data_IF_447406994366
#
_entry.id   IF_447406994366
#
_cell.length_a   1.000
_cell.length_b   1.000
_cell.length_c   1.000
_cell.angle_alpha   90.00
_cell.angle_beta   90.00
_cell.angle_gamma   90.00
#
_symmetry.space_group_name_H-M   'P 1'
#
loop_
_entity.id
_entity.type
_entity.pdbx_description
1 polymer ?
#
# COMPACT_ATOMS: atom_id res chain seq x y z
N UNK A 1 -0.86 -24.12 -0.64
CA UNK A 1 -2.26 -23.99 -1.54
C UNK A 1 -1.83 -23.71 -3.06
N UNK A 2 -3.10 -24.53 -3.76
CA UNK A 2 -3.67 -24.31 -5.00
C UNK A 2 -3.51 -22.75 -5.02
N UNK A 3 -3.54 -22.44 -6.15
CA UNK A 3 -4.13 -21.39 -7.08
C UNK A 3 -5.77 -20.96 -6.86
N UNK A 4 -6.43 -22.20 -7.31
CA UNK A 4 -7.87 -22.19 -7.19
C UNK A 4 -8.11 -22.29 -5.43
N UNK A 5 -7.38 -22.72 -4.50
CA UNK A 5 -7.87 -22.26 -3.29
C UNK A 5 -7.77 -20.95 -2.68
N UNK A 6 -6.37 -20.32 -3.48
CA UNK A 6 -6.26 -19.14 -2.99
C UNK A 6 -7.51 -17.93 -3.34
N UNK A 7 -8.06 -18.33 -4.72
CA UNK A 7 -9.11 -17.57 -5.25
C UNK A 7 -10.16 -17.53 -4.82
N UNK A 8 -10.52 -19.15 -4.03
CA UNK A 8 -11.70 -19.38 -3.59
C UNK A 8 -11.94 -18.89 -2.16
N UNK A 9 -10.85 -18.45 -1.41
CA UNK A 9 -10.73 -17.64 -0.30
C UNK A 9 -11.03 -16.33 -0.25
N UNK A 10 -11.63 -15.87 -1.75
CA UNK A 10 -11.29 -14.23 -1.39
C UNK A 10 -12.62 -13.88 -1.14
N UNK A 11 -13.56 -15.35 -1.34
CA UNK A 11 -15.28 -14.40 -0.70
C UNK A 11 -15.35 -14.85 0.51
N UNK A 12 -14.43 -14.86 1.27
CA UNK A 12 -14.28 -14.68 2.93
C UNK A 12 -13.68 -13.16 3.21
N UNK A 13 -13.42 -12.74 2.51
CA UNK A 13 -12.59 -11.23 2.96
C UNK A 13 -13.83 -10.34 2.72
N UNK A 14 -14.05 -9.37 3.67
CA UNK A 14 -15.04 -8.16 3.80
C UNK A 14 -14.96 -7.11 2.74
N UNK A 15 -13.86 -7.23 1.93
CA UNK A 15 -13.55 -6.00 1.34
C UNK A 15 -12.88 -6.84 -0.33
N UNK A 16 -12.28 -5.85 -1.19
CA UNK A 16 -11.32 -6.25 -2.24
C UNK A 16 -9.87 -7.00 -1.77
N UNK A 17 -9.76 -7.74 -2.77
CA UNK A 17 -8.47 -8.80 -2.09
C UNK A 17 -7.42 -8.13 -2.49
N UNK A 18 -6.33 -8.38 -1.75
CA UNK A 18 -4.81 -8.17 -1.78
C UNK A 18 -4.26 -8.97 -1.39
N UNK A 19 -2.82 -9.36 -2.49
CA UNK A 19 -2.21 -10.66 -2.37
C UNK A 19 -1.33 -9.96 -1.94
N UNK A 20 -0.56 -11.13 -0.72
CA UNK A 20 0.70 -10.96 -0.21
C UNK A 20 1.44 -11.90 0.11
N UNK A 21 2.61 -12.35 -0.48
CA UNK A 21 3.40 -13.17 -0.14
C UNK A 21 5.13 -12.76 0.48
N UNK A 22 5.29 -13.32 1.46
CA UNK A 22 6.37 -13.19 1.82
C UNK A 22 7.23 -14.49 1.46
N UNK A 23 8.21 -14.03 0.23
CA UNK A 23 9.17 -15.25 0.40
C UNK A 23 10.18 -15.50 1.41
N UNK A 24 10.36 -16.78 1.81
CA UNK A 24 11.45 -16.84 2.79
C UNK A 24 12.72 -17.57 2.51
N UNK A 25 13.12 -17.29 1.02
CA UNK A 25 14.38 -17.50 0.95
C UNK A 25 15.06 -16.45 0.63
N UNK A 26 16.32 -16.36 1.48
CA UNK A 26 17.04 -15.56 1.65
C UNK A 26 19.05 -15.66 0.85
N UNK A 27 19.37 -15.31 0.06
CA UNK A 27 18.62 -14.27 -0.79
C UNK A 27 17.33 -15.08 -1.89
N UNK A 28 16.77 -14.09 -2.11
CA UNK A 28 15.53 -14.42 -2.89
C UNK A 28 16.28 -14.84 -4.28
N UNK A 29 15.79 -16.52 -4.50
CA UNK A 29 16.05 -16.95 -6.08
C UNK A 29 15.82 -17.40 -7.29
N UNK A 30 13.90 -16.85 -6.76
CA UNK A 30 13.05 -17.21 -7.85
C UNK A 30 11.83 -16.17 -8.05
N UNK A 31 11.06 -16.08 -9.21
CA UNK A 31 10.06 -15.17 -9.20
C UNK A 31 8.55 -15.98 -8.66
N UNK A 32 8.00 -14.97 -7.81
CA UNK A 32 7.15 -15.62 -7.02
C UNK A 32 5.44 -15.11 -7.91
N UNK A 33 5.73 -14.51 -8.71
CA UNK A 33 4.49 -14.42 -9.60
C UNK A 33 4.79 -13.70 -10.71
N UNK A 34 4.11 -14.02 -12.16
CA UNK A 34 4.30 -13.57 -13.43
C UNK A 34 2.75 -13.27 -14.14
N UNK A 35 2.92 -12.75 -15.23
CA UNK A 35 1.66 -12.61 -16.04
C UNK A 35 0.45 -13.53 -15.76
N UNK A 36 0.30 -14.86 -15.71
CA UNK A 36 -0.87 -15.87 -15.77
C UNK A 36 -1.28 -15.62 -14.75
N UNK A 37 -0.54 -15.31 -13.36
CA UNK A 37 -0.27 -15.24 -12.08
C UNK A 37 -1.67 -14.26 -11.81
N UNK A 38 -0.97 -13.03 -12.12
CA UNK A 38 -1.45 -12.04 -11.91
C UNK A 38 -3.11 -11.56 -12.94
N UNK A 39 -3.12 -11.94 -14.22
CA UNK A 39 -4.55 -11.86 -14.81
C UNK A 39 -5.36 -12.61 -13.83
N UNK A 40 -5.30 -13.83 -13.17
CA UNK A 40 -6.01 -14.99 -12.82
C UNK A 40 -6.38 -13.91 -11.38
N UNK A 41 -5.87 -13.37 -10.18
CA UNK A 41 -5.81 -12.68 -9.43
C UNK A 41 -6.80 -11.70 -9.70
N UNK A 42 -6.47 -10.91 -10.59
CA UNK A 42 -7.47 -9.50 -10.93
C UNK A 42 -9.00 -10.20 -11.95
N UNK A 43 -8.48 -11.11 -12.58
CA UNK A 43 -10.08 -11.97 -12.91
C UNK A 43 -11.23 -12.61 -11.45
N UNK A 44 -10.67 -12.76 -10.65
CA UNK A 44 -11.12 -13.05 -9.36
C UNK A 44 -11.47 -11.67 -8.84
N UNK A 45 -11.05 -10.50 -8.72
CA UNK A 45 -11.27 -9.21 -8.09
C UNK A 45 -10.22 -9.12 -7.31
N UNK A 46 -9.11 -9.17 -7.11
CA UNK A 46 -7.89 -8.91 -6.58
C UNK A 46 -7.38 -7.50 -6.95
N UNK A 47 -7.16 -6.45 -6.31
CA UNK A 47 -6.51 -5.64 -6.35
C UNK A 47 -5.55 -4.88 -6.28
N UNK A 48 -4.19 -6.18 -6.08
CA UNK A 48 -2.84 -6.02 -6.14
C UNK A 48 -2.30 -7.03 -5.77
N UNK A 49 -0.77 -7.19 -6.05
CA UNK A 49 0.30 -8.30 -5.00
C UNK A 49 1.05 -7.43 -4.63
N UNK A 50 1.98 -7.90 -3.34
CA UNK A 50 2.53 -7.31 -2.71
C UNK A 50 3.18 -8.63 -2.17
N UNK A 51 5.14 -8.66 -2.46
CA UNK A 51 5.94 -9.44 -2.30
C UNK A 51 7.56 -9.08 -1.75
N UNK A 52 8.20 -9.27 -1.12
CA UNK A 52 9.27 -9.83 -0.43
C UNK A 52 10.38 -10.53 -1.67
N UNK A 53 9.50 -11.22 -2.13
CA UNK A 53 10.20 -12.16 -3.50
C UNK A 53 10.53 -10.79 -4.71
N UNK A 54 10.99 -11.82 -5.50
CA UNK A 54 10.83 -11.52 -7.07
C UNK A 54 9.84 -11.59 -7.56
N UNK A 55 9.54 -10.34 -8.75
CA UNK A 55 8.19 -10.21 -9.54
C UNK A 55 8.97 -11.30 -11.16
N UNK A 56 8.35 -11.43 -12.40
CA UNK A 56 8.85 -11.44 -13.52
C UNK A 56 7.67 -10.99 -14.29
N UNK A 57 7.81 -10.98 -15.94
CA UNK A 57 6.88 -10.68 -16.58
C UNK A 57 6.36 -9.15 -16.55
N UNK A 58 6.89 -8.55 -16.07
CA UNK A 58 6.93 -7.46 -15.64
C UNK A 58 6.06 -6.34 -16.53
N UNK A 59 6.89 -6.13 -17.37
CA UNK A 59 5.86 -5.67 -19.07
C UNK A 59 5.12 -5.89 -19.11
N UNK A 60 4.22 -7.37 -19.11
CA UNK A 60 2.97 -7.60 -19.18
C UNK A 60 2.00 -7.81 -18.05
N UNK A 61 2.87 -7.62 -16.93
CA UNK A 61 1.46 -7.56 -15.62
C UNK A 61 1.60 -5.73 -15.79
N UNK A 62 1.89 -4.94 -15.73
CA UNK A 62 2.09 -3.29 -15.89
C UNK A 62 0.84 -3.20 -17.38
N UNK A 63 1.16 -4.02 -18.33
CA UNK A 63 -0.05 -4.11 -19.67
C UNK A 63 -1.46 -4.13 -19.41
N UNK A 64 -1.74 -5.46 -18.18
CA UNK A 64 -3.08 -6.05 -17.56
C UNK A 64 -3.38 -4.81 -16.70
N UNK A 65 -2.70 -3.53 -15.93
CA UNK A 65 -3.11 -2.65 -15.29
C UNK A 65 -3.50 -3.41 -13.78
N UNK A 66 -2.26 -4.39 -13.39
CA UNK A 66 -2.48 -4.75 -11.99
C UNK A 66 -1.57 -4.46 -10.79
N UNK A 67 -1.90 -3.48 -10.29
CA UNK A 67 -0.51 -3.23 -9.43
C UNK A 67 0.34 -4.40 -8.60
N UNK A 68 1.52 -3.67 -8.75
CA UNK A 68 2.43 -4.95 -8.07
C UNK A 68 3.50 -4.34 -7.13
N UNK A 69 3.92 -4.50 -5.79
CA UNK A 69 5.37 -4.24 -5.01
C UNK A 69 5.60 -5.77 -5.34
N UNK A 70 7.00 -5.49 -5.12
CA UNK A 70 8.05 -6.66 -5.61
C UNK A 70 9.52 -6.33 -5.25
N UNK A 71 10.60 -6.50 -4.28
CA UNK A 71 11.43 -6.99 -4.50
C UNK A 71 12.88 -6.57 -5.07
N UNK A 72 12.61 -7.02 -6.56
CA UNK A 72 13.12 -7.07 -7.85
C UNK A 72 12.71 -8.12 -8.42
N UNK A 73 13.75 -8.26 -9.82
CA UNK A 73 13.31 -8.90 -11.30
C UNK A 73 13.89 -9.84 -11.11
N UNK A 74 13.11 -11.34 -11.39
CA UNK A 74 14.00 -12.74 -11.80
C UNK A 74 13.42 -13.30 -13.17
N UNK A 75 14.23 -14.02 -13.56
CA UNK A 75 13.39 -14.25 -14.75
C UNK A 75 13.24 -16.31 -14.64
N UNK A 76 13.72 -16.39 -13.70
CA UNK A 76 13.33 -17.99 -13.42
C UNK A 76 12.23 -18.02 -12.58
N UNK A 77 11.15 -18.99 -12.63
CA UNK A 77 9.92 -19.31 -11.72
C UNK A 77 10.60 -20.09 -10.60
N UNK A 78 11.40 -21.01 -10.92
CA UNK A 78 12.56 -22.00 -9.52
C UNK A 78 11.51 -23.18 -9.28
N UNK A 79 11.82 -23.50 -8.19
CA UNK A 79 11.10 -24.49 -7.98
C UNK A 79 10.04 -23.79 -6.37
N UNK A 80 9.10 -23.00 -6.77
CA UNK A 80 8.11 -22.09 -5.50
C UNK A 80 7.15 -23.11 -5.28
N UNK A 81 6.70 -23.21 -3.89
CA UNK A 81 5.51 -23.97 -3.11
C UNK A 81 5.37 -23.27 -2.08
N UNK A 82 3.68 -22.91 -1.99
CA UNK A 82 3.35 -21.95 -0.57
C UNK A 82 3.13 -22.80 0.50
N UNK A 83 4.12 -22.47 1.14
CA UNK A 83 3.75 -22.99 2.84
C UNK A 83 2.13 -23.35 3.65
N UNK A 84 1.99 -21.88 3.58
CA UNK A 84 0.90 -21.44 4.28
C UNK A 84 0.19 -20.29 3.53
N UNK A 85 -1.23 -20.55 4.10
CA UNK A 85 -1.92 -19.66 3.59
C UNK A 85 -2.86 -18.53 4.68
N UNK A 86 -2.79 -17.43 4.50
CA UNK A 86 -4.29 -16.96 5.68
C UNK A 86 -3.44 -17.08 6.64
N UNK A 87 -2.21 -16.85 6.93
CA UNK A 87 -1.20 -16.69 8.04
C UNK A 87 -0.71 -15.11 7.73
N UNK A 88 -0.29 -14.46 9.06
CA UNK A 88 0.71 -13.76 9.00
C UNK A 88 1.93 -13.50 8.26
N UNK A 89 2.23 -12.56 7.42
CA UNK A 89 3.41 -12.35 6.88
C UNK A 89 4.47 -11.15 7.19
N UNK A 90 5.65 -11.24 6.61
CA UNK A 90 6.52 -9.74 6.97
C UNK A 90 6.74 -9.51 5.46
N UNK A 91 6.08 -8.65 5.26
CA UNK A 91 7.22 -7.77 3.78
C UNK A 91 7.15 -6.46 3.97
N UNK A 92 8.33 -6.17 3.37
CA UNK A 92 8.54 -4.60 3.14
C UNK A 92 8.81 -4.16 4.75
N UNK A 93 9.06 -4.46 5.69
CA UNK A 93 9.76 -4.04 7.12
C UNK A 93 8.04 -4.20 7.51
N UNK A 94 7.13 -4.60 7.05
CA UNK A 94 5.44 -4.40 7.92
C UNK A 94 5.12 -5.70 8.40
N UNK A 95 4.80 -6.23 9.47
CA UNK A 95 3.39 -7.20 9.52
C UNK A 95 2.56 -7.10 8.87
N UNK A 96 1.97 -8.27 8.29
CA UNK A 96 0.47 -8.06 7.70
C UNK A 96 0.00 -9.17 8.09
N UNK A 97 -1.02 -9.33 8.76
CA UNK A 97 -2.30 -9.76 9.20
C UNK A 97 -3.25 -10.41 8.29
N UNK A 98 -3.69 -11.39 8.24
CA UNK A 98 -5.09 -11.65 7.08
C UNK A 98 -5.80 -10.51 7.32
N UNK A 99 -6.67 -10.14 6.69
CA UNK A 99 -8.09 -9.10 6.58
C UNK A 99 -7.71 -7.50 6.97
N UNK A 100 -6.21 -7.41 7.27
CA UNK A 100 -6.08 -6.05 7.34
C UNK A 100 -6.13 -5.27 6.19
N UNK A 101 -6.43 -3.72 6.39
CA UNK A 101 -6.39 -2.49 5.83
C UNK A 101 -5.45 -2.61 5.03
N UNK A 102 -4.90 -2.14 3.59
CA UNK A 102 -3.76 -1.67 2.90
C UNK A 102 -3.73 -0.69 2.28
N UNK A 103 -3.05 0.18 2.18
CA UNK A 103 -3.02 0.94 1.21
C UNK A 103 -1.55 0.98 0.71
N UNK A 104 -1.82 1.38 -0.71
CA UNK A 104 -0.18 1.19 -1.53
C UNK A 104 -0.59 2.32 -2.76
N UNK A 105 0.63 3.37 -2.45
CA UNK A 105 0.91 3.79 -4.14
C UNK A 105 2.57 4.23 -4.23
N UNK A 106 2.76 4.58 -5.19
CA UNK A 106 4.34 5.14 -5.61
C UNK A 106 5.27 4.81 -4.58
N UNK A 107 5.03 5.46 -3.30
CA UNK A 107 6.07 5.39 -1.63
C UNK A 107 6.28 4.31 -1.19
N UNK A 108 4.88 3.35 -1.73
CA UNK A 108 5.08 2.03 -0.95
C UNK A 108 3.97 1.38 -0.44
N UNK A 109 3.38 0.70 0.91
CA UNK A 109 2.63 -0.06 1.09
C UNK A 109 2.32 0.19 2.73
N UNK A 110 1.51 0.76 3.17
CA UNK A 110 1.11 0.78 4.90
C UNK A 110 0.32 0.05 4.98
N UNK A 111 -0.13 -0.40 6.21
CA UNK A 111 -1.49 -1.00 7.07
C UNK A 111 -2.51 0.59 7.54
N UNK A 112 -3.67 -0.24 7.43
CA UNK A 112 -4.35 0.88 8.27
C UNK A 112 -5.06 0.48 9.05
N UNK A 113 -5.24 0.69 10.43
CA UNK A 113 -6.39 -0.05 11.07
C UNK A 113 -7.40 0.45 11.02
N UNK A 114 -8.65 -1.10 11.04
CA UNK A 114 -10.27 -0.84 10.74
C UNK A 114 -10.56 0.54 11.98
N UNK A 115 -10.09 0.51 12.79
CA UNK A 115 -10.90 1.58 13.90
C UNK A 115 -10.98 3.17 13.40
N UNK A 116 -9.79 3.21 12.70
CA UNK A 116 -9.16 4.90 12.30
C UNK A 116 -9.65 4.59 10.87
N UNK A 117 -10.25 3.25 10.06
CA UNK A 117 -10.31 3.29 8.93
C UNK A 117 -11.31 4.83 8.27
N UNK A 118 -12.70 4.73 8.79
CA UNK A 118 -13.12 5.73 8.58
C UNK A 118 -13.14 6.84 8.29
N UNK A 119 -12.20 7.47 9.02
CA UNK A 119 -11.76 8.87 9.68
C UNK A 119 -10.77 9.68 8.89
N UNK A 120 -9.74 8.26 7.93
CA UNK A 120 -8.67 8.62 6.67
C UNK A 120 -9.54 9.32 6.25
N UNK A 121 -10.28 9.27 4.89
CA UNK A 121 -10.27 10.98 4.14
C UNK A 121 -10.49 11.80 4.94
N UNK A 122 -11.49 12.32 5.44
CA UNK A 122 -11.55 13.68 6.05
C UNK A 122 -9.94 13.97 7.11
N UNK A 123 -9.48 13.40 7.65
CA UNK A 123 -8.18 13.53 7.53
C UNK A 123 -6.91 13.56 6.87
N UNK A 124 -6.83 12.80 5.61
CA UNK A 124 -6.20 13.35 4.93
C UNK A 124 -6.79 14.50 3.51
N UNK A 125 -7.74 15.02 3.98
CA UNK A 125 -8.61 16.42 2.98
C UNK A 125 -7.81 17.22 3.46
N UNK A 126 -7.95 17.60 5.10
CA UNK A 126 -7.47 18.53 6.27
C UNK A 126 -5.59 18.49 5.75
N UNK A 127 -5.85 17.54 5.81
CA UNK A 127 -3.57 17.80 6.03
C UNK A 127 -3.29 18.14 4.20
N UNK A 128 -4.00 17.69 2.81
CA UNK A 128 -3.85 18.62 1.83
C UNK A 128 -4.30 19.93 1.52
N UNK A 129 -5.00 20.02 2.18
CA UNK A 129 -5.84 21.34 2.52
C UNK A 129 -4.60 22.33 3.28
N UNK A 130 -3.67 21.93 4.24
CA UNK A 130 -3.11 22.48 5.28
C UNK A 130 -1.20 22.48 4.18
N UNK A 131 -1.39 21.65 3.27
CA UNK A 131 0.62 21.77 3.13
C UNK A 131 -0.01 22.34 1.54
N UNK A 132 -1.30 22.53 0.68
CA UNK A 132 -1.81 23.10 -0.13
C UNK A 132 -1.32 24.75 0.45
N UNK A 133 -1.49 24.86 1.45
CA UNK A 133 -1.10 26.65 1.63
C UNK A 133 0.35 26.99 1.38
N UNK A 134 1.28 25.96 1.48
CA UNK A 134 2.88 26.07 1.09
C UNK A 134 2.53 25.90 -0.01
N UNK A 135 2.44 25.03 -0.79
CA UNK A 135 3.01 24.57 -2.36
C UNK A 135 2.32 25.89 -3.14
N UNK A 136 1.20 26.44 -2.80
CA UNK A 136 0.49 27.84 -3.32
C UNK A 136 1.35 29.10 -3.29
N UNK A 137 2.07 28.92 -2.14
CA UNK A 137 2.94 30.29 -1.50
C UNK A 137 4.34 29.89 -2.65
N UNK A 138 4.93 28.74 -3.09
CA UNK A 138 6.43 28.22 -3.38
C UNK A 138 6.23 28.10 -5.18
N UNK A 139 4.45 27.94 -5.59
CA UNK A 139 4.17 28.33 -6.83
C UNK A 139 4.24 29.25 -7.12
N UNK A 140 4.05 30.45 -6.36
CA UNK A 140 3.82 31.77 -6.73
C UNK A 140 5.02 32.48 -7.82
N UNK A 141 4.87 33.85 -7.81
CA UNK A 141 6.53 34.66 -8.24
C UNK A 141 6.97 35.55 -7.28
N UNK A 142 6.54 35.38 -6.29
CA UNK A 142 7.91 36.07 -5.36
C UNK A 142 7.75 35.22 -3.80
N UNK A 143 8.52 34.25 -3.84
CA UNK A 143 8.91 33.71 -2.75
C UNK A 143 10.04 34.21 -2.11
N UNK A 144 9.95 34.54 -0.54
CA UNK A 144 10.75 34.84 0.34
C UNK A 144 11.04 34.00 1.83
N UNK A 145 12.26 34.11 2.38
CA UNK A 145 12.43 33.05 3.50
C UNK A 145 11.38 33.44 4.45
N UNK A 146 11.10 34.83 4.36
CA UNK A 146 9.86 35.64 5.85
C UNK A 146 9.03 34.97 5.27
N UNK A 147 7.95 35.15 4.36
CA UNK A 147 7.00 34.65 3.50
C UNK A 147 6.67 33.56 4.04
N UNK A 148 7.73 32.39 3.45
CA UNK A 148 8.30 30.98 3.64
C UNK A 148 7.44 30.44 5.31
N UNK A 149 8.18 31.54 6.10
CA UNK A 149 8.09 31.08 7.60
C UNK A 149 6.79 31.09 8.09
N UNK A 150 6.43 32.53 7.40
CA UNK A 150 4.60 32.62 7.66
C UNK A 150 3.83 31.37 7.42
N UNK A 151 3.72 31.16 6.22
CA UNK A 151 2.99 30.39 5.63
C UNK A 151 3.67 28.87 6.54
N UNK A 152 4.59 28.47 6.56
CA UNK A 152 4.79 27.47 7.50
C UNK A 152 4.37 27.45 9.05
N UNK A 153 4.53 28.70 9.54
CA UNK A 153 3.69 28.85 10.83
C UNK A 153 1.97 28.75 10.60
N UNK A 154 1.64 28.93 9.65
CA UNK A 154 -0.52 28.96 9.00
C UNK A 154 -0.51 27.07 8.79
N UNK A 155 0.19 26.52 8.00
CA UNK A 155 0.49 25.34 7.95
C UNK A 155 0.22 24.21 9.37
N UNK A 156 1.19 24.84 10.12
CA UNK A 156 1.58 23.64 11.31
C UNK A 156 0.03 24.47 12.53
N UNK A 157 -0.21 25.42 12.34
CA UNK A 157 -1.43 25.60 13.19
C UNK A 157 -2.52 24.87 12.64
N UNK A 158 -2.53 24.65 11.44
CA UNK A 158 -4.03 23.75 10.99
C UNK A 158 -3.57 22.06 11.39
N UNK A 159 -2.22 22.24 10.72
CA UNK A 159 -1.72 20.53 11.53
C UNK A 159 -2.63 20.45 12.57
N UNK A 160 -2.00 21.54 13.90
CA UNK A 160 -2.26 21.12 15.58
C UNK A 160 -3.66 21.17 15.94
N UNK A 161 -4.31 22.05 15.12
CA UNK A 161 -5.84 21.85 15.03
C UNK A 161 -6.40 20.67 14.79
N UNK A 162 -6.28 19.85 13.50
CA UNK A 162 -6.62 18.76 13.41
C UNK A 162 -6.31 17.65 14.24
N UNK A 163 -4.67 17.14 14.90
CA UNK A 163 -4.36 16.57 15.07
C UNK A 163 -5.27 16.71 16.62
N UNK A 164 -5.21 17.86 17.44
CA UNK A 164 -6.13 17.80 18.48
C UNK A 164 -7.74 17.21 18.30
N UNK A 165 -8.33 17.56 16.90
CA UNK A 165 -9.67 17.06 16.62
C UNK A 165 -9.58 15.56 16.67
N UNK A 166 -8.45 14.85 15.71
CA UNK A 166 -8.54 13.13 15.79
C UNK A 166 -8.24 12.63 17.21
N UNK A 167 -7.35 13.41 18.03
CA UNK A 167 -7.34 12.75 19.30
C UNK A 167 -8.24 12.31 20.29
N UNK A 168 -9.24 13.58 20.49
CA UNK A 168 -10.60 13.85 21.23
C UNK A 168 -11.22 12.74 20.14
N UNK A 169 -11.54 12.29 19.15
CA UNK A 169 -12.50 11.72 18.56
C UNK A 169 -11.77 10.09 18.64
N UNK A 170 -10.59 9.53 19.17
CA UNK A 170 -10.15 8.78 19.44
C UNK A 170 -10.35 8.19 20.91
N UNK A 171 -10.77 8.80 21.66
CA UNK A 171 -10.70 9.23 23.20
C UNK A 171 -12.54 8.34 23.70
N UNK A 172 -13.05 8.54 22.54
CA UNK A 172 -14.69 8.38 22.51
C UNK A 172 -14.97 6.75 21.87
#
# INVERSE_FOLDING_TARGET
ASMSQQVESYAQLPGPPVMVYQDLDDPVVSATFGEVMCSVYKAFGAKGLITSGAGRDLEQVDKIGFPTFTSGAICAHGYCHTLAVNVPVTVGGICIYPGDLLHGDLNGVTTIPHEIASEIPEACDGLAAAEKIILDYVRGSNVTPAGLAEVRKECTAMFAKMTERLRRKGSK
#
